data_IF_100280994153
#
_entry.id   IF_100280994153
#
_cell.length_a   1.000
_cell.length_b   1.000
_cell.length_c   1.000
_cell.angle_alpha   90.00
_cell.angle_beta   90.00
_cell.angle_gamma   90.00
#
_symmetry.space_group_name_H-M   'P 1'
#
loop_
_entity.id
_entity.type
_entity.pdbx_description
1 polymer ?
#
# COMPACT_ATOMS: atom_id res chain seq x y z
N UNK A 1 -38.36 -24.16 -21.46
CA UNK A 1 -37.51 -25.04 -20.79
C UNK A 1 -36.97 -24.15 -19.95
N UNK A 2 -36.75 -24.67 -18.57
CA UNK A 2 -36.24 -24.20 -17.49
C UNK A 2 -35.20 -23.98 -17.65
N UNK A 3 -33.60 -23.26 -17.10
CA UNK A 3 -32.25 -23.65 -17.40
C UNK A 3 -32.05 -24.38 -15.93
N UNK A 4 -31.67 -25.26 -15.85
CA UNK A 4 -30.92 -25.93 -14.38
C UNK A 4 -29.56 -25.35 -14.39
N UNK A 5 -29.21 -24.58 -13.39
CA UNK A 5 -27.82 -23.96 -13.38
C UNK A 5 -27.49 -24.88 -12.47
N UNK A 6 -27.67 -25.17 -11.35
CA UNK A 6 -27.23 -26.34 -10.61
C UNK A 6 -26.91 -27.98 -11.08
N UNK A 7 -27.21 -28.27 -12.11
CA UNK A 7 -26.67 -29.44 -12.65
C UNK A 7 -25.67 -29.02 -13.90
N UNK A 8 -25.99 -27.48 -14.65
CA UNK A 8 -24.73 -27.31 -15.21
C UNK A 8 -23.69 -26.92 -14.78
N UNK A 9 -23.87 -26.36 -13.42
CA UNK A 9 -22.71 -25.82 -12.28
C UNK A 9 -22.12 -27.45 -11.95
N UNK A 10 -22.76 -28.63 -11.72
CA UNK A 10 -22.17 -30.10 -11.17
C UNK A 10 -21.18 -30.68 -12.38
N UNK A 11 -22.01 -30.32 -13.65
CA UNK A 11 -21.10 -30.83 -14.81
C UNK A 11 -19.65 -30.44 -14.85
N UNK A 12 -19.56 -28.47 -15.30
CA UNK A 12 -18.24 -28.35 -15.66
C UNK A 12 -17.55 -28.07 -13.99
N UNK A 13 -17.94 -27.92 -12.50
CA UNK A 13 -16.69 -28.58 -11.32
C UNK A 13 -16.23 -30.18 -11.87
N UNK A 14 -17.02 -31.03 -12.10
CA UNK A 14 -16.59 -32.34 -12.56
C UNK A 14 -15.78 -32.19 -13.71
N UNK A 15 -15.70 -31.55 -14.78
CA UNK A 15 -15.00 -31.33 -15.57
C UNK A 15 -13.36 -30.65 -15.69
N UNK A 16 -13.56 -29.92 -14.61
CA UNK A 16 -12.46 -29.22 -14.10
C UNK A 16 -11.77 -29.94 -13.16
N UNK A 17 -12.04 -30.81 -12.23
CA UNK A 17 -11.46 -31.64 -11.45
C UNK A 17 -11.06 -32.75 -12.30
N UNK A 18 -11.37 -33.72 -13.36
CA UNK A 18 -10.94 -33.87 -14.30
C UNK A 18 -9.37 -33.69 -15.15
N UNK A 19 -9.58 -32.40 -15.06
CA UNK A 19 -8.47 -31.40 -15.63
C UNK A 19 -7.20 -31.40 -14.95
N UNK A 20 -7.74 -30.93 -13.65
CA UNK A 20 -6.80 -30.72 -12.67
C UNK A 20 -6.25 -31.32 -12.17
N UNK A 21 -6.85 -32.85 -11.83
CA UNK A 21 -6.31 -34.69 -11.37
C UNK A 21 -5.30 -35.03 -12.55
N UNK A 22 -5.61 -34.50 -14.06
CA UNK A 22 -5.28 -35.18 -15.08
C UNK A 22 -3.09 -34.20 -14.99
N UNK A 23 -3.70 -32.80 -14.83
CA UNK A 23 -2.49 -31.76 -14.67
C UNK A 23 -1.28 -31.85 -13.63
N UNK A 24 -1.90 -32.28 -12.50
CA UNK A 24 -0.98 -32.60 -11.03
C UNK A 24 -0.67 -33.96 -11.45
N UNK A 25 -1.32 -34.97 -12.15
CA UNK A 25 -0.62 -36.27 -11.75
C UNK A 25 0.71 -37.10 -12.34
N UNK A 26 1.18 -36.06 -13.01
CA UNK A 26 2.36 -36.18 -13.36
C UNK A 26 3.58 -35.70 -12.27
N UNK A 27 2.93 -34.18 -11.21
CA UNK A 27 3.81 -33.74 -10.47
C UNK A 27 3.77 -34.67 -9.63
N UNK A 28 2.66 -35.28 -8.58
CA UNK A 28 2.61 -35.85 -7.84
C UNK A 28 3.52 -37.34 -7.99
N UNK A 29 3.18 -37.51 -9.23
CA UNK A 29 4.30 -38.83 -9.39
C UNK A 29 6.08 -38.19 -9.00
N UNK A 30 6.37 -37.16 -9.94
CA UNK A 30 7.68 -36.29 -9.55
C UNK A 30 8.11 -36.88 -7.63
N UNK A 31 7.01 -36.20 -7.13
CA UNK A 31 7.04 -35.68 -5.63
C UNK A 31 7.41 -37.44 -4.81
N UNK A 32 6.35 -37.96 -5.39
CA UNK A 32 6.44 -39.46 -4.87
C UNK A 32 7.74 -40.03 -4.88
N UNK A 33 8.57 -39.92 -6.16
CA UNK A 33 9.81 -40.31 -6.40
C UNK A 33 10.78 -39.64 -5.83
N UNK A 34 10.99 -38.55 -5.56
CA UNK A 34 11.83 -37.72 -4.51
C UNK A 34 11.62 -37.78 -3.01
N UNK A 35 10.67 -38.47 -2.43
CA UNK A 35 10.78 -38.89 -1.25
C UNK A 35 11.49 -40.30 -1.18
N UNK A 36 10.97 -41.36 -2.56
CA UNK A 36 11.72 -42.25 -2.55
C UNK A 36 13.22 -42.40 -2.45
N UNK A 37 13.53 -41.20 -3.43
CA UNK A 37 15.11 -40.88 -2.97
C UNK A 37 15.42 -40.45 -1.73
N UNK A 38 14.99 -39.62 -0.89
CA UNK A 38 15.30 -39.07 0.13
C UNK A 38 15.26 -40.58 1.26
N UNK A 39 14.83 -40.63 1.02
CA UNK A 39 13.96 -42.50 1.68
C UNK A 39 15.59 -43.42 1.85
N UNK A 40 16.09 -43.01 0.54
CA UNK A 40 17.17 -43.95 0.44
C UNK A 40 18.40 -43.67 0.67
N UNK A 41 18.90 -42.52 0.91
CA UNK A 41 19.80 -41.67 1.58
C UNK A 41 20.51 -42.26 2.62
N UNK A 42 21.67 -42.44 2.42
CA UNK A 42 22.65 -43.52 3.35
C UNK A 42 22.84 -42.48 4.73
N UNK A 43 22.19 -43.21 6.18
CA UNK A 43 22.87 -42.55 6.96
C UNK A 43 23.97 -41.69 7.36
N UNK A 44 24.13 -40.34 7.37
CA UNK A 44 25.89 -39.92 7.52
C UNK A 44 26.57 -40.90 8.77
N UNK A 45 27.35 -40.91 7.85
CA UNK A 45 28.46 -41.81 8.54
C UNK A 45 29.67 -40.70 8.99
N UNK A 46 30.12 -40.16 10.17
CA UNK A 46 31.14 -39.70 10.47
C UNK A 46 32.93 -40.21 9.69
N UNK A 47 32.85 -39.39 8.39
CA UNK A 47 33.98 -40.05 8.11
C UNK A 47 34.18 -39.04 6.44
N UNK A 48 35.59 -38.31 6.57
CA UNK A 48 36.29 -37.49 5.31
C UNK A 48 35.63 -36.22 4.92
N UNK A 49 35.74 -35.17 4.96
CA UNK A 49 35.23 -34.03 4.72
C UNK A 49 34.93 -34.59 3.21
N UNK A 50 34.00 -33.73 2.20
CA UNK A 50 33.27 -34.13 1.41
C UNK A 50 34.28 -33.64 -0.08
N UNK A 51 34.67 -34.24 -0.54
CA UNK A 51 35.94 -33.74 -1.91
C UNK A 51 35.01 -32.53 -2.60
N UNK A 52 35.12 -31.29 -2.73
CA UNK A 52 34.57 -30.34 -2.96
C UNK A 52 34.64 -30.77 -5.19
N UNK A 53 36.10 -31.45 -5.23
CA UNK A 53 35.93 -31.55 -6.40
C UNK A 53 35.16 -32.88 -7.45
N UNK A 54 34.72 -34.08 -6.51
CA UNK A 54 33.42 -34.57 -6.36
C UNK A 54 32.12 -33.78 -6.58
N UNK A 55 32.19 -32.96 -5.83
CA UNK A 55 30.98 -32.41 -5.36
C UNK A 55 30.61 -31.24 -6.53
N UNK A 56 31.58 -30.91 -6.47
CA UNK A 56 31.66 -29.68 -8.19
C UNK A 56 31.11 -30.84 -9.27
N UNK A 57 31.90 -32.01 -9.63
CA UNK A 57 31.69 -32.72 -11.07
C UNK A 57 30.03 -32.63 -10.99
N UNK A 58 29.57 -33.38 -9.25
CA UNK A 58 28.11 -33.99 -9.50
C UNK A 58 26.79 -32.64 -10.06
N UNK A 59 27.36 -31.91 -9.11
CA UNK A 59 26.37 -30.36 -9.23
C UNK A 59 26.57 -30.13 -10.81
N UNK A 60 27.61 -30.27 -12.10
CA UNK A 60 27.46 -30.07 -12.88
C UNK A 60 27.16 -30.85 -14.02
N UNK A 61 27.21 -32.65 -13.49
CA UNK A 61 26.54 -32.91 -14.26
C UNK A 61 24.62 -32.82 -14.28
N UNK A 62 24.30 -32.94 -13.32
CA UNK A 62 22.90 -32.36 -12.46
C UNK A 62 22.41 -31.27 -13.45
N UNK A 63 23.25 -30.38 -13.40
CA UNK A 63 22.91 -28.96 -14.18
C UNK A 63 22.84 -28.98 -15.49
N UNK A 64 23.56 -29.92 -15.68
CA UNK A 64 23.30 -30.58 -17.26
C UNK A 64 22.07 -31.24 -17.33
N UNK A 65 21.68 -32.00 -17.21
CA UNK A 65 20.68 -32.65 -17.08
C UNK A 65 19.25 -32.02 -17.51
N UNK A 66 19.24 -30.64 -16.30
CA UNK A 66 18.50 -29.62 -16.05
C UNK A 66 17.98 -28.82 -17.23
N UNK A 67 19.39 -28.27 -17.56
CA UNK A 67 19.47 -27.39 -18.96
C UNK A 67 18.53 -28.30 -20.19
N UNK A 68 19.20 -29.41 -20.23
CA UNK A 68 18.32 -30.22 -21.74
C UNK A 68 16.83 -30.31 -20.86
N UNK A 69 16.76 -30.95 -19.82
CA UNK A 69 14.97 -30.67 -19.64
C UNK A 69 14.37 -29.16 -19.97
N UNK A 70 14.75 -28.15 -19.81
CA UNK A 70 14.21 -26.90 -19.61
C UNK A 70 13.78 -26.25 -21.15
N UNK A 71 15.35 -26.77 -21.90
CA UNK A 71 15.12 -26.66 -23.54
C UNK A 71 14.45 -27.65 -23.86
N UNK A 72 13.96 -28.18 -23.25
CA UNK A 72 13.03 -29.51 -24.48
C UNK A 72 11.92 -29.52 -23.87
N UNK A 73 11.19 -27.98 -23.00
CA UNK A 73 10.04 -27.76 -22.68
C UNK A 73 9.59 -26.35 -24.21
N UNK A 74 8.40 -27.51 -24.93
CA UNK A 74 7.78 -26.64 -25.84
C UNK A 74 7.39 -25.08 -25.50
N UNK A 75 7.44 -24.46 -26.53
CA UNK A 75 6.62 -22.99 -26.27
C UNK A 75 5.33 -23.25 -25.94
N UNK A 76 4.40 -22.28 -24.79
CA UNK A 76 3.32 -22.63 -24.65
C UNK A 76 2.25 -22.03 -26.20
N UNK A 77 1.80 -22.90 -26.13
CA UNK A 77 0.94 -22.64 -27.56
C UNK A 77 0.14 -21.12 -27.54
N UNK A 78 0.24 -20.95 -28.69
CA UNK A 78 -0.31 -18.96 -28.88
C UNK A 78 -1.61 -19.12 -27.89
N UNK A 79 -2.39 -18.06 -26.84
CA UNK A 79 -3.65 -18.25 -26.96
C UNK A 79 -4.27 -17.33 -28.00
N UNK A 80 -5.87 -18.32 -28.21
CA UNK A 80 -6.50 -17.01 -29.39
C UNK A 80 -6.52 -16.30 -29.18
N UNK A 81 -6.68 -14.96 -30.10
CA UNK A 81 -7.43 -13.99 -30.14
C UNK A 81 -8.55 -13.59 -29.70
N UNK A 82 -8.93 -13.10 -28.63
CA UNK A 82 -9.87 -13.02 -27.76
C UNK A 82 -11.02 -11.76 -28.40
N UNK A 83 -9.95 -10.97 -28.19
CA UNK A 83 -10.76 -9.64 -29.66
C UNK A 83 -11.55 -9.85 -30.57
N UNK A 84 -11.11 -11.08 -31.69
CA UNK A 84 -11.43 -11.07 -32.73
C UNK A 84 -12.49 -12.23 -32.44
N UNK A 85 -12.29 -12.98 -31.60
CA UNK A 85 -13.67 -14.19 -31.07
C UNK A 85 -14.67 -13.35 -30.73
N UNK A 86 -14.61 -12.25 -30.11
CA UNK A 86 -15.57 -11.40 -29.54
C UNK A 86 -16.34 -10.90 -30.89
N UNK A 87 -15.78 -10.11 -31.78
CA UNK A 87 -15.92 -9.55 -32.85
C UNK A 87 -16.85 -10.55 -34.06
N UNK A 88 -16.37 -11.44 -33.75
CA UNK A 88 -16.67 -12.90 -34.54
C UNK A 88 -18.13 -13.03 -34.65
N UNK A 89 -18.58 -13.32 -32.76
CA UNK A 89 -19.50 -13.49 -32.83
C UNK A 89 -20.51 -12.43 -32.29
N UNK A 90 -20.33 -11.27 -32.30
CA UNK A 90 -21.02 -9.52 -32.54
C UNK A 90 -21.56 -9.83 -33.81
N UNK A 91 -20.52 -9.87 -34.70
CA UNK A 91 -21.40 -9.88 -35.96
C UNK A 91 -22.24 -10.92 -36.42
N UNK A 92 -22.01 -12.34 -36.08
CA UNK A 92 -22.53 -13.24 -36.22
C UNK A 92 -24.50 -12.68 -35.48
N UNK A 93 -24.03 -12.20 -34.72
CA UNK A 93 -25.42 -12.07 -34.10
C UNK A 93 -26.22 -10.54 -34.00
N UNK A 94 -25.78 -9.61 -35.52
CA UNK A 94 -26.36 -8.88 -36.06
C UNK A 94 -25.82 -7.64 -35.61
N UNK A 95 -24.92 -7.50 -35.42
CA UNK A 95 -23.83 -6.41 -34.83
C UNK A 95 -24.68 -4.83 -34.50
N UNK A 96 -24.30 -4.20 -35.06
CA UNK A 96 -24.63 -2.36 -35.24
C UNK A 96 -25.71 -2.65 -35.75
N UNK A 97 -26.50 -3.07 -36.31
CA UNK A 97 -27.73 -2.95 -36.64
C UNK A 97 -28.98 -3.20 -36.33
N UNK A 98 -28.81 -4.33 -35.52
CA UNK A 98 -29.87 -5.36 -34.60
C UNK A 98 -30.02 -4.78 -33.40
N UNK A 99 -28.49 -3.93 -32.95
CA UNK A 99 -28.70 -3.21 -31.46
C UNK A 99 -29.19 -1.50 -32.16
N UNK A 100 -29.16 -0.82 -33.04
CA UNK A 100 -30.15 0.17 -33.37
C UNK A 100 -31.22 0.34 -33.92
N UNK A 101 -31.64 -1.16 -34.68
CA UNK A 101 -33.52 -1.58 -34.42
C UNK A 101 -33.68 -1.95 -32.73
N UNK A 102 -33.25 -2.73 -32.38
CA UNK A 102 -34.17 -2.44 -30.92
C UNK A 102 -33.58 -1.06 -30.48
N UNK A 103 -33.06 -0.60 -30.22
CA UNK A 103 -32.95 0.88 -29.58
C UNK A 103 -34.18 1.81 -30.08
N UNK A 104 -34.31 1.82 -31.20
CA UNK A 104 -35.52 2.81 -32.08
C UNK A 104 -36.59 2.14 -31.40
N UNK A 105 -36.64 0.70 -31.62
CA UNK A 105 -38.34 0.56 -31.45
C UNK A 105 -38.59 0.98 -29.82
N UNK A 106 -37.78 0.65 -29.26
CA UNK A 106 -37.60 0.49 -27.66
C UNK A 106 -37.86 2.34 -27.66
N UNK A 107 -37.21 2.91 -28.35
CA UNK A 107 -37.60 4.79 -27.89
C UNK A 107 -38.81 5.27 -28.57
N UNK A 108 -39.69 4.77 -29.85
CA UNK A 108 -40.38 4.71 -30.30
C UNK A 108 -41.84 4.12 -29.74
N UNK A 109 -41.58 2.90 -29.05
CA UNK A 109 -42.67 2.74 -27.68
C UNK A 109 -42.50 3.49 -26.53
N UNK A 110 -41.54 3.84 -25.99
CA UNK A 110 -41.57 5.16 -25.22
C UNK A 110 -41.75 6.41 -25.54
N UNK A 111 -41.89 7.15 -26.80
CA UNK A 111 -42.14 8.14 -26.94
C UNK A 111 -43.93 8.21 -27.69
N UNK A 112 -44.30 7.02 -27.47
CA UNK A 112 -45.79 6.96 -27.93
C UNK A 112 -46.75 6.87 -26.48
N UNK A 113 -46.14 7.19 -25.60
CA UNK A 113 -46.77 7.00 -24.15
C UNK A 113 -46.84 8.34 -23.17
N UNK A 114 -46.26 9.18 -24.14
CA UNK A 114 -46.20 10.42 -23.58
C UNK A 114 -47.28 11.29 -23.80
N UNK A 115 -48.42 11.49 -23.01
CA UNK A 115 -49.44 12.00 -23.15
C UNK A 115 -48.99 13.72 -24.04
N UNK A 116 -49.91 14.07 -24.78
CA UNK A 116 -49.49 15.41 -25.35
C UNK A 116 -50.23 16.79 -24.33
N UNK A 117 -48.99 17.25 -23.97
CA UNK A 117 -49.53 18.84 -23.05
C UNK A 117 -50.66 19.28 -23.85
N UNK A 118 -51.48 19.62 -22.53
CA UNK A 118 -52.76 20.86 -23.08
C UNK A 118 -52.71 21.37 -22.75
N UNK A 119 -53.05 23.18 -23.33
CA UNK A 119 -52.64 24.55 -23.40
C UNK A 119 -53.37 24.87 -22.32
N UNK A 120 -52.67 25.03 -20.88
CA UNK A 120 -53.29 26.04 -20.20
C UNK A 120 -53.96 27.44 -20.46
N UNK A 121 -54.72 27.67 -19.70
CA UNK A 121 -55.13 28.98 -20.15
C UNK A 121 -54.34 30.24 -20.27
N UNK A 122 -54.25 31.32 -20.67
CA UNK A 122 -53.09 32.64 -20.44
C UNK A 122 -53.51 33.21 -18.82
N UNK A 123 -52.86 33.40 -18.41
CA UNK A 123 -52.92 34.07 -16.90
C UNK A 123 -52.71 35.72 -17.75
N UNK A 124 -53.57 36.62 -17.13
CA UNK A 124 -53.35 37.66 -17.14
C UNK A 124 -51.84 38.63 -16.80
N UNK A 125 -51.49 39.88 -18.08
CA UNK A 125 -50.38 39.90 -17.72
C UNK A 125 -49.83 41.08 -16.86
N UNK A 126 -49.41 40.63 -16.23
CA UNK A 126 -48.68 41.92 -15.09
C UNK A 126 -47.52 42.78 -15.61
N UNK A 127 -48.03 43.99 -15.18
CA UNK A 127 -46.28 44.71 -15.68
C UNK A 127 -45.26 44.48 -15.34
N UNK A 128 -44.66 44.83 -16.28
CA UNK A 128 -43.17 44.25 -16.36
C UNK A 128 -42.45 45.21 -15.30
N UNK A 129 -41.63 45.01 -14.41
CA UNK A 129 -40.75 46.04 -13.24
C UNK A 129 -39.67 46.29 -14.59
N UNK A 130 -39.27 47.44 -14.54
CA UNK A 130 -38.09 48.43 -14.77
C UNK A 130 -36.71 46.79 -14.48
N UNK A 131 -36.31 46.59 -16.00
CA UNK A 131 -35.04 45.26 -15.09
C UNK A 131 -33.58 46.37 -14.98
N UNK A 132 -33.44 46.37 -14.06
CA UNK A 132 -31.88 46.35 -13.67
C UNK A 132 -30.51 45.72 -14.63
N UNK A 133 -29.87 46.74 -15.75
CA UNK A 133 -29.16 45.93 -16.51
C UNK A 133 -27.69 45.75 -15.63
N UNK A 134 -27.08 44.99 -16.09
CA UNK A 134 -25.71 44.56 -15.61
C UNK A 134 -24.95 45.95 -15.73
N UNK A 135 -25.44 46.70 -16.86
CA UNK A 135 -24.63 48.34 -16.88
C UNK A 135 -25.51 49.56 -15.83
N UNK A 136 -26.44 48.89 -14.85
CA UNK A 136 -26.53 49.66 -13.44
C UNK A 136 -25.83 49.38 -12.28
N UNK A 137 -25.38 47.63 -12.62
CA UNK A 137 -24.94 47.46 -11.14
C UNK A 137 -23.56 47.42 -11.02
N UNK A 138 -22.68 47.46 -12.17
CA UNK A 138 -21.40 47.23 -12.28
C UNK A 138 -20.52 48.18 -11.71
N UNK A 139 -21.16 49.85 -11.82
CA UNK A 139 -20.10 50.41 -10.98
C UNK A 139 -20.15 50.84 -9.94
N UNK A 140 -21.06 50.01 -9.35
CA UNK A 140 -21.54 50.07 -7.78
C UNK A 140 -20.94 49.40 -7.27
N UNK A 141 -20.87 48.33 -7.68
CA UNK A 141 -19.84 46.91 -7.29
C UNK A 141 -18.34 47.15 -7.51
N UNK A 142 -18.22 47.52 -8.31
CA UNK A 142 -16.86 48.65 -8.61
C UNK A 142 -16.20 49.22 -7.12
N UNK A 143 -17.33 50.32 -7.25
CA UNK A 143 -16.56 51.15 -6.01
C UNK A 143 -16.70 50.65 -4.94
N UNK A 144 -17.21 49.45 -4.17
CA UNK A 144 -17.68 49.14 -3.48
C UNK A 144 -16.30 47.84 -3.01
N UNK A 145 -15.61 47.57 -4.59
CA UNK A 145 -14.90 46.70 -4.18
C UNK A 145 -13.11 47.12 -4.00
N UNK A 146 -12.94 48.53 -4.99
CA UNK A 146 -11.83 48.94 -4.78
C UNK A 146 -11.79 50.16 -3.19
N UNK A 147 -13.02 50.74 -2.67
CA UNK A 147 -13.06 50.77 -1.41
C UNK A 147 -12.51 49.57 -0.24
N UNK A 148 -12.86 48.66 -0.44
CA UNK A 148 -12.37 47.51 0.33
C UNK A 148 -11.27 46.88 0.11
N UNK A 149 -10.55 47.00 -1.27
CA UNK A 149 -9.14 46.27 -1.06
C UNK A 149 -7.88 47.61 -0.72
N UNK A 150 -8.58 49.09 -0.77
CA UNK A 150 -7.74 50.00 -0.08
C UNK A 150 -7.49 50.13 1.44
N UNK A 151 -8.60 49.40 1.98
CA UNK A 151 -9.17 49.09 3.24
C UNK A 151 -7.58 48.23 4.00
N UNK A 152 -7.39 47.14 3.30
CA UNK A 152 -6.65 46.09 3.12
C UNK A 152 -5.00 46.40 3.96
N UNK A 153 -4.50 46.67 5.16
CA UNK A 153 -3.04 46.96 4.94
C UNK A 153 -2.38 45.83 4.48
N UNK A 154 -1.47 46.32 3.77
CA UNK A 154 -0.05 45.32 3.25
C UNK A 154 0.37 44.58 4.10
N UNK A 155 0.42 42.98 3.93
CA UNK A 155 1.20 42.43 4.83
C UNK A 155 3.07 42.95 5.05
N UNK A 156 3.35 43.25 6.54
CA UNK A 156 4.64 43.36 6.82
C UNK A 156 5.07 42.14 7.12
N UNK A 157 6.31 41.95 5.81
CA UNK A 157 7.51 40.97 5.70
C UNK A 157 7.33 40.51 7.36
N UNK A 158 7.68 39.36 7.61
CA UNK A 158 8.25 39.03 9.22
C UNK A 158 9.85 39.12 9.24
N UNK A 159 10.21 39.63 10.12
CA UNK A 159 11.76 39.94 10.52
C UNK A 159 12.59 38.85 10.99
N UNK A 160 13.06 38.19 9.99
CA UNK A 160 14.07 36.93 10.32
C UNK A 160 15.24 37.16 11.33
N UNK A 161 15.29 35.93 12.32
CA UNK A 161 16.28 36.25 13.00
C UNK A 161 17.59 35.84 12.13
N UNK A 162 18.85 36.85 12.68
CA UNK A 162 19.90 36.31 12.01
C UNK A 162 20.66 35.14 12.99
N UNK A 163 22.13 34.95 12.42
CA UNK A 163 22.57 34.15 13.55
C UNK A 163 23.38 35.17 14.87
N UNK A 164 23.73 36.46 14.04
CA UNK A 164 24.30 37.41 14.77
C UNK A 164 23.66 37.62 15.93
N UNK A 165 21.85 37.53 15.66
CA UNK A 165 21.03 37.72 16.88
C UNK A 165 21.14 36.78 18.05
N UNK A 166 21.29 35.53 17.69
CA UNK A 166 21.69 34.40 18.51
C UNK A 166 22.98 34.13 18.88
N UNK A 167 24.13 34.50 18.37
CA UNK A 167 25.52 34.69 18.90
C UNK A 167 25.21 34.88 20.33
N UNK A 168 25.56 36.24 20.73
CA UNK A 168 25.86 36.76 22.05
C UNK A 168 24.94 35.00 23.29
N UNK A 169 23.51 35.19 22.99
CA UNK A 169 23.15 33.77 23.96
C UNK A 169 23.39 32.86 24.40
N UNK A 170 24.81 32.22 22.98
CA UNK A 170 25.07 30.73 23.28
C UNK A 170 26.52 31.55 23.86
N UNK A 171 27.30 32.55 23.82
CA UNK A 171 28.51 32.80 24.18
C UNK A 171 27.94 32.94 25.70
N UNK A 172 27.15 33.79 26.23
CA UNK A 172 26.64 33.90 27.46
C UNK A 172 26.72 32.12 28.72
N UNK A 173 25.93 31.66 28.07
CA UNK A 173 25.18 29.94 28.13
C UNK A 173 26.78 29.14 28.12
N UNK A 174 27.71 29.43 27.55
CA UNK A 174 28.72 28.45 27.21
C UNK A 174 29.96 29.08 28.07
N UNK A 175 29.71 30.23 28.50
CA UNK A 175 30.88 30.32 29.20
C UNK A 175 30.66 30.11 30.90
N UNK A 176 29.50 30.56 31.33
CA UNK A 176 28.64 30.04 32.30
C UNK A 176 29.16 28.81 32.42
N UNK A 177 28.51 27.97 31.58
CA UNK A 177 29.21 26.19 32.06
C UNK A 177 30.47 25.80 32.01
N UNK A 178 31.40 26.69 31.53
CA UNK A 178 32.48 26.14 31.44
C UNK A 178 33.46 27.00 32.79
N UNK A 179 32.64 27.58 33.40
CA UNK A 179 33.47 28.30 34.61
C UNK A 179 32.92 27.45 35.65
N UNK A 180 31.55 26.36 35.59
CA UNK A 180 31.65 25.29 36.16
C UNK A 180 32.00 24.06 36.67
N UNK A 181 32.54 24.23 35.38
CA UNK A 181 33.54 22.51 35.36
C UNK A 181 35.12 22.70 36.68
N UNK A 182 35.21 21.85 36.93
CA UNK A 182 36.52 22.04 38.32
C UNK A 182 37.20 21.13 37.74
N UNK A 183 38.66 22.33 38.23
CA UNK A 183 39.63 21.71 37.67
C UNK A 183 40.77 20.89 37.83
N UNK A 184 41.21 19.72 36.78
CA UNK A 184 41.37 18.96 36.67
C UNK A 184 42.96 19.31 38.29
N UNK A 185 42.92 18.06 39.03
CA UNK A 185 43.78 18.19 40.29
C UNK A 185 45.22 17.44 39.85
N UNK A 186 46.15 18.19 39.48
CA UNK A 186 47.07 17.15 39.07
C UNK A 186 47.26 16.07 40.16
N UNK A 187 48.19 14.98 39.82
CA UNK A 187 48.06 13.73 40.68
C UNK A 187 49.31 14.08 41.31
N UNK A 188 50.13 13.50 42.53
CA UNK A 188 50.72 13.68 43.01
C UNK A 188 52.04 12.79 42.19
N UNK A 189 53.16 13.16 42.35
CA UNK A 189 54.15 12.41 42.02
C UNK A 189 53.96 11.13 42.85
N UNK A 190 54.16 9.51 42.00
CA UNK A 190 54.63 8.18 42.12
C UNK A 190 55.93 8.28 42.85
N UNK A 191 56.08 7.73 44.36
CA UNK A 191 57.48 7.38 45.11
C UNK A 191 58.23 6.49 43.87
N UNK A 192 59.71 7.05 43.54
CA UNK A 192 60.52 6.28 42.90
C UNK A 192 60.17 5.02 42.94
N UNK A 193 60.52 4.26 41.58
CA UNK A 193 60.15 2.89 41.20
C UNK A 193 61.73 2.33 41.71
N UNK A 194 61.10 0.88 42.33
CA UNK A 194 62.28 -0.23 43.20
C UNK A 194 62.46 -1.20 41.86
N UNK A 195 63.53 -0.78 41.13
CA UNK A 195 64.06 -1.52 40.00
C UNK A 195 63.52 -2.96 40.19
N UNK A 196 63.55 -4.03 39.04
CA UNK A 196 63.80 -5.24 39.36
C UNK A 196 65.32 -5.76 38.70
N UNK A 197 65.92 -6.35 39.53
CA UNK A 197 67.54 -6.47 39.03
C UNK A 197 67.34 -7.62 38.36
N UNK A 198 66.39 -8.73 38.61
CA UNK A 198 66.43 -9.91 37.61
C UNK A 198 65.29 -10.79 38.36
N UNK A 199 64.90 -11.48 36.92
CA UNK A 199 63.65 -12.15 37.02
C UNK A 199 63.65 -13.78 36.37
N UNK A 200 63.35 -14.77 37.57
CA UNK A 200 63.68 -16.11 37.41
C UNK A 200 62.59 -16.98 37.46
N UNK A 201 62.66 -17.76 36.48
CA UNK A 201 61.29 -19.28 36.53
C UNK A 201 61.80 -19.94 37.88
N UNK A 202 60.85 -20.00 38.49
CA UNK A 202 61.04 -20.71 40.45
C UNK A 202 60.72 -22.34 39.80
N UNK A 203 60.83 -23.33 40.36
CA UNK A 203 59.98 -24.74 39.93
C UNK A 203 58.62 -24.63 40.24
N UNK A 204 57.82 -25.04 39.49
CA UNK A 204 56.49 -25.36 39.51
C UNK A 204 55.69 -24.11 39.08
N UNK A 205 56.20 -23.24 37.97
CA UNK A 205 55.62 -22.37 37.51
C UNK A 205 55.78 -20.72 38.13
N UNK A 206 56.23 -20.96 39.15
CA UNK A 206 56.52 -19.33 39.95
C UNK A 206 57.31 -18.41 39.33
N UNK A 207 56.89 -17.10 39.24
CA UNK A 207 57.99 -16.45 38.93
C UNK A 207 58.43 -15.44 40.18
N UNK A 208 59.88 -15.15 40.42
CA UNK A 208 60.45 -14.64 41.44
C UNK A 208 61.22 -13.63 40.31
N UNK A 209 61.35 -12.47 41.04
CA UNK A 209 62.00 -11.29 41.11
C UNK A 209 62.91 -10.65 42.06
N UNK A 210 64.00 -10.38 41.65
CA UNK A 210 65.11 -10.31 42.80
C UNK A 210 65.01 -8.36 42.53
N UNK A 211 64.90 -7.68 43.48
CA UNK A 211 64.71 -6.17 43.58
C UNK A 211 66.18 -5.73 43.84
N UNK A 212 66.33 -4.70 42.90
CA UNK A 212 67.70 -3.49 43.08
C UNK A 212 68.61 -3.53 44.52
N UNK A 213 67.42 -3.41 45.99
CA UNK A 213 68.12 -4.14 46.71
C UNK A 213 68.40 -4.89 47.45
N UNK A 214 68.43 -6.20 46.84
CA UNK A 214 68.53 -7.42 47.02
C UNK A 214 67.29 -8.12 47.64
N UNK A 215 66.51 -7.67 48.00
CA UNK A 215 65.39 -8.13 48.03
C UNK A 215 64.72 -9.58 46.91
N UNK A 216 64.27 -10.37 47.59
CA UNK A 216 63.77 -11.19 46.78
C UNK A 216 62.46 -11.24 46.72
N UNK A 217 61.41 -11.54 45.96
CA UNK A 217 59.69 -11.43 45.90
C UNK A 217 59.53 -12.44 45.37
N UNK A 218 58.45 -13.79 45.53
CA UNK A 218 57.65 -13.99 44.95
C UNK A 218 56.67 -13.56 44.50
N UNK A 219 56.32 -13.74 42.87
CA UNK A 219 55.08 -12.91 42.53
C UNK A 219 54.11 -13.83 41.61
N UNK A 220 53.63 -14.86 42.44
CA UNK A 220 53.25 -15.97 41.91
C UNK A 220 53.61 -17.25 40.93
N UNK A 221 52.51 -17.66 40.53
CA UNK A 221 52.21 -18.34 39.23
C UNK A 221 52.32 -17.35 38.49
N UNK A 222 52.85 -17.93 37.16
CA UNK A 222 52.59 -16.66 36.01
C UNK A 222 52.19 -17.84 35.08
N UNK A 223 52.17 -18.97 35.52
CA UNK A 223 51.21 -19.83 34.12
C UNK A 223 49.90 -20.01 34.80
N UNK A 224 48.73 -19.47 33.99
CA UNK A 224 47.77 -19.73 34.92
C UNK A 224 47.52 -21.26 34.03
N UNK A 225 46.52 -22.03 34.74
CA UNK A 225 45.81 -23.02 34.61
C UNK A 225 45.00 -22.49 33.47
N UNK A 226 44.98 -23.74 32.14
CA UNK A 226 43.86 -23.16 30.75
C UNK A 226 42.38 -23.32 31.81
N UNK A 227 42.13 -22.64 32.12
CA UNK A 227 40.50 -22.40 32.10
C UNK A 227 39.73 -23.44 31.34
N UNK A 228 38.57 -24.06 32.24
CA UNK A 228 38.03 -25.01 31.43
C UNK A 228 36.84 -24.70 31.02
N UNK A 229 36.81 -24.88 29.40
CA UNK A 229 35.89 -25.04 28.06
C UNK A 229 34.45 -24.53 28.81
N UNK A 230 33.99 -23.72 28.63
CA UNK A 230 32.92 -22.82 29.17
C UNK A 230 31.72 -24.13 28.17
N UNK A 231 31.07 -24.35 28.88
CA UNK A 231 29.79 -25.70 28.56
C UNK A 231 28.93 -24.70 27.27
N UNK A 232 28.98 -25.67 26.22
CA UNK A 232 28.69 -25.72 24.90
C UNK A 232 27.07 -24.41 25.11
N UNK A 233 27.02 -23.24 24.06
CA UNK A 233 25.94 -22.69 24.33
C UNK A 233 24.39 -23.78 23.86
N UNK A 234 23.25 -23.27 24.85
CA UNK A 234 22.30 -24.21 24.04
C UNK A 234 21.85 -23.42 22.41
N UNK A 235 21.68 -24.53 21.34
CA UNK A 235 21.29 -24.13 20.34
C UNK A 235 19.99 -23.92 20.06
N UNK A 236 20.11 -22.63 19.20
CA UNK A 236 18.93 -21.43 19.40
C UNK A 236 17.60 -22.63 18.21
N UNK A 237 16.50 -22.61 18.99
CA UNK A 237 15.29 -23.02 18.19
C UNK A 237 15.20 -22.91 17.16
N UNK A 238 14.98 -23.56 15.97
CA UNK A 238 14.54 -23.24 14.63
C UNK A 238 13.95 -21.88 14.24
N UNK A 239 13.85 -21.30 13.39
CA UNK A 239 12.98 -20.41 13.15
C UNK A 239 11.81 -20.77 12.80
N UNK A 240 10.25 -19.81 12.77
CA UNK A 240 9.11 -20.38 12.63
C UNK A 240 9.39 -20.42 10.85
N UNK A 241 8.67 -21.92 10.30
CA UNK A 241 8.60 -21.61 8.61
C UNK A 241 7.93 -21.14 7.79
N UNK A 242 7.58 -20.55 6.74
CA UNK A 242 6.23 -20.61 5.98
C UNK A 242 5.36 -21.45 5.84
N UNK A 243 5.95 -22.88 5.85
CA UNK A 243 4.81 -23.64 6.43
C UNK A 243 4.10 -23.98 7.74
N UNK A 244 4.56 -22.92 8.74
CA UNK A 244 3.47 -22.34 9.94
C UNK A 244 2.69 -21.17 9.69
N UNK A 245 2.69 -20.73 8.25
CA UNK A 245 2.06 -19.35 8.47
C UNK A 245 0.10 -19.80 7.72
N UNK A 246 -0.44 -18.94 8.78
CA UNK A 246 -1.97 -18.69 8.48
C UNK A 246 -2.42 -17.10 8.02
N UNK A 247 -2.65 -16.96 6.84
CA UNK A 247 -3.54 -15.64 6.55
C UNK A 247 -4.74 -15.51 6.83
N UNK A 248 -5.42 -14.51 7.58
CA UNK A 248 -6.65 -14.43 7.79
C UNK A 248 -7.23 -13.11 7.51
N UNK A 249 -8.19 -12.99 7.10
CA UNK A 249 -8.71 -11.48 6.70
C UNK A 249 -9.76 -10.58 7.48
N UNK A 250 -10.30 -9.94 8.08
CA UNK A 250 -11.15 -9.20 8.93
C UNK A 250 -12.21 -8.94 8.13
N UNK A 251 -12.21 -9.06 6.77
CA UNK A 251 -13.34 -8.67 5.80
C UNK A 251 -13.10 -6.73 5.08
N UNK A 252 -12.11 -6.37 5.93
CA UNK A 252 -12.53 -5.00 5.62
C UNK A 252 -10.80 -4.90 5.00
N UNK A 253 -10.00 -4.44 5.91
CA UNK A 253 -7.93 -3.86 5.79
C UNK A 253 -7.32 -4.09 6.36
N UNK A 254 -7.45 -5.35 8.01
CA UNK A 254 -6.40 -5.91 8.40
C UNK A 254 -6.50 -7.58 7.63
N UNK A 255 -4.94 -8.07 7.53
CA UNK A 255 -4.75 -8.96 6.99
C UNK A 255 -3.79 -9.58 8.61
N UNK A 256 -3.77 -10.31 8.71
CA UNK A 256 -3.20 -11.46 10.17
C UNK A 256 -2.44 -11.94 9.40
N UNK A 257 -1.21 -12.18 9.57
CA UNK A 257 -0.41 -13.39 9.08
C UNK A 257 -0.11 -13.81 10.59
N UNK A 258 -0.03 -14.95 10.69
CA UNK A 258 -0.54 -15.87 11.35
C UNK A 258 0.80 -17.47 11.87
N UNK A 259 2.11 -17.06 12.24
CA UNK A 259 3.00 -18.01 12.40
C UNK A 259 2.47 -18.92 13.89
N UNK A 260 2.45 -20.34 13.62
CA UNK A 260 2.04 -21.16 14.66
C UNK A 260 2.95 -22.67 14.15
N UNK A 261 3.94 -22.51 15.46
CA UNK A 261 4.65 -23.71 15.58
C UNK A 261 4.45 -24.39 16.95
N UNK A 262 4.16 -25.62 17.04
CA UNK A 262 3.60 -25.73 18.48
C UNK A 262 3.23 -24.91 19.25
N UNK A 263 3.38 -24.88 20.65
CA UNK A 263 2.59 -24.02 21.06
C UNK A 263 3.02 -22.20 21.27
N UNK A 264 4.14 -21.91 20.26
CA UNK A 264 4.40 -20.99 19.36
C UNK A 264 3.66 -20.43 18.81
N UNK A 265 2.45 -19.04 18.83
CA UNK A 265 2.11 -18.79 17.94
C UNK A 265 1.88 -17.29 18.20
N UNK A 266 2.39 -16.23 16.64
CA UNK A 266 2.94 -15.12 16.82
C UNK A 266 1.50 -14.62 15.67
N UNK A 267 1.38 -13.28 15.66
CA UNK A 267 0.06 -12.26 14.83
C UNK A 267 1.13 -11.37 14.64
N UNK A 268 0.71 -11.13 12.94
CA UNK A 268 1.43 -9.44 12.92
C UNK A 268 0.16 -9.20 12.08
N UNK A 269 -0.81 -8.37 12.45
CA UNK A 269 -1.65 -7.64 12.13
C UNK A 269 -0.87 -6.50 10.86
N UNK A 270 -1.23 -6.23 9.57
CA UNK A 270 -1.30 -5.65 8.42
C UNK A 270 -2.34 -5.16 8.14
N UNK A 271 -2.23 -3.64 8.20
CA UNK A 271 -3.36 -3.12 7.80
C UNK A 271 -3.05 -2.46 6.97
N UNK A 272 -3.78 -2.26 5.74
CA UNK A 272 -3.58 -1.95 4.20
C UNK A 272 -4.04 -0.63 3.91
N UNK A 273 -3.10 0.29 3.21
CA UNK A 273 -3.56 1.40 3.36
C UNK A 273 -4.58 1.97 2.27
N UNK A 274 -5.96 1.13 2.40
CA UNK A 274 -7.01 1.50 1.18
C UNK A 274 -8.10 2.31 1.49
N UNK A 275 -8.58 2.57 0.66
CA UNK A 275 -9.65 3.73 0.94
C UNK A 275 -11.18 2.79 0.92
N UNK A 276 -11.63 2.88 2.14
CA UNK A 276 -12.71 1.69 2.26
C UNK A 276 -14.17 2.34 2.16
N UNK A 277 -15.18 2.57 1.24
CA UNK A 277 -16.46 3.96 1.08
C UNK A 277 -17.55 3.09 2.75
N UNK A 278 -17.54 3.82 3.62
CA UNK A 278 -18.61 3.55 4.99
C UNK A 278 -19.94 4.47 4.25
N UNK A 279 -20.24 4.76 3.41
CA UNK A 279 -21.70 5.24 2.83
C UNK A 279 -21.87 6.92 3.46
N UNK A 280 -23.14 7.30 3.72
CA UNK A 280 -22.88 8.68 3.97
C UNK A 280 -23.24 8.56 5.48
N UNK A 281 -22.18 9.89 5.70
CA UNK A 281 -21.87 10.13 7.34
C UNK A 281 -23.06 9.95 8.04
N UNK A 282 -22.93 9.59 9.45
CA UNK A 282 -23.80 8.97 10.35
C UNK A 282 -23.38 9.90 11.71
N UNK A 283 -24.34 10.38 12.47
CA UNK A 283 -23.75 11.21 13.70
C UNK A 283 -23.39 9.93 14.80
N UNK A 284 -22.53 10.07 15.80
CA UNK A 284 -22.63 9.00 16.52
C UNK A 284 -21.67 7.75 16.19
N UNK A 285 -21.20 7.40 15.11
CA UNK A 285 -20.41 6.78 14.14
C UNK A 285 -18.82 6.82 14.25
N UNK A 286 -18.35 5.87 14.94
CA UNK A 286 -16.40 6.23 14.92
C UNK A 286 -15.73 5.83 13.36
N UNK A 287 -15.28 6.60 12.81
CA UNK A 287 -14.17 6.37 11.61
C UNK A 287 -12.69 5.78 11.21
N UNK A 288 -12.49 5.20 11.09
CA UNK A 288 -11.22 4.89 11.13
C UNK A 288 -9.87 5.48 9.32
N UNK A 289 -8.96 5.77 9.88
CA UNK A 289 -7.76 5.91 8.67
C UNK A 289 -8.21 5.22 7.94
N UNK A 290 -8.25 5.88 6.52
CA UNK A 290 -8.88 5.48 5.17
C UNK A 290 -10.26 4.96 4.68
N UNK A 291 -11.10 5.63 5.81
CA UNK A 291 -12.72 5.08 5.53
C UNK A 291 -12.96 6.39 4.72
N UNK A 292 -13.77 6.21 3.78
CA UNK A 292 -14.68 6.89 2.75
C UNK A 292 -15.55 7.40 3.72
N UNK A 293 -16.37 8.74 3.38
CA UNK A 293 -17.83 8.87 3.49
C UNK A 293 -18.77 9.87 2.50
N UNK A 294 -20.04 9.93 2.50
CA UNK A 294 -20.35 11.56 1.92
C UNK A 294 -21.27 11.88 2.66
N UNK A 295 -21.09 13.46 2.71
CA UNK A 295 -21.36 14.63 3.56
C UNK A 295 -21.44 15.77 2.96
N UNK A 296 -22.56 16.09 2.75
CA UNK A 296 -23.14 17.60 1.97
C UNK A 296 -22.82 17.40 0.54
N UNK A 297 -23.19 16.67 -0.20
CA UNK A 297 -22.90 16.29 -1.66
C UNK A 297 -21.35 15.88 -2.02
N UNK A 298 -20.27 15.78 -1.19
CA UNK A 298 -18.88 15.77 -1.07
C UNK A 298 -18.54 14.18 -0.79
N UNK A 299 -17.23 13.74 -1.23
CA UNK A 299 -16.84 12.63 -0.68
C UNK A 299 -15.56 12.73 0.17
N UNK A 300 -15.18 12.21 0.97
CA UNK A 300 -14.63 12.47 2.30
C UNK A 300 -13.68 11.32 2.94
N UNK A 301 -12.70 11.49 3.09
CA UNK A 301 -11.58 10.49 3.52
C UNK A 301 -11.22 10.52 4.79
N UNK A 302 -11.25 9.36 5.72
CA UNK A 302 -10.88 10.17 7.41
C UNK A 302 -9.10 10.27 6.95
N UNK A 303 -8.47 10.62 7.63
CA UNK A 303 -6.80 10.28 7.89
C UNK A 303 -6.82 10.21 9.19
N UNK A 304 -7.55 10.54 10.73
CA UNK A 304 -7.20 9.50 11.29
C UNK A 304 -8.84 9.16 11.96
N UNK A 305 -8.40 8.48 13.19
CA UNK A 305 -9.37 8.04 13.83
C UNK A 305 -10.60 9.15 14.31
N UNK A 306 -12.00 9.33 13.96
CA UNK A 306 -12.88 10.16 14.24
C UNK A 306 -14.16 10.11 13.99
N UNK A 307 -14.89 10.60 15.01
CA UNK A 307 -16.70 10.63 15.04
C UNK A 307 -17.26 12.23 14.33
N UNK A 308 -16.07 13.14 14.52
CA UNK A 308 -16.88 14.56 13.96
C UNK A 308 -17.16 14.56 12.68
N UNK A 309 -17.64 15.42 12.25
CA UNK A 309 -18.14 16.04 11.27
C UNK A 309 -17.37 16.21 10.02
N UNK A 310 -17.31 15.88 8.83
CA UNK A 310 -16.45 16.02 7.35
C UNK A 310 -16.17 17.41 7.30
N UNK A 311 -16.55 18.14 7.37
CA UNK A 311 -16.92 19.82 6.73
C UNK A 311 -16.42 20.71 8.15
N UNK A 312 -15.92 20.34 8.98
CA UNK A 312 -15.92 21.22 10.55
C UNK A 312 -14.04 20.60 10.89
N UNK A 313 -14.01 19.39 10.90
CA UNK A 313 -13.02 18.36 11.82
C UNK A 313 -11.48 18.27 10.90
N UNK A 314 -10.38 18.44 11.51
CA UNK A 314 -9.76 18.23 10.49
C UNK A 314 -9.01 17.01 10.21
N UNK A 315 -9.45 15.96 10.88
CA UNK A 315 -9.35 14.66 10.57
C UNK A 315 -9.71 13.86 9.46
N UNK A 316 -10.30 15.09 8.47
CA UNK A 316 -11.30 14.90 7.54
C UNK A 316 -10.32 15.56 5.94
N UNK A 317 -10.15 14.52 5.00
CA UNK A 317 -9.60 14.71 3.77
C UNK A 317 -10.50 14.87 2.29
N UNK A 318 -10.92 16.54 1.95
CA UNK A 318 -11.90 16.41 1.26
C UNK A 318 -11.21 15.41 -0.09
N UNK A 319 -11.97 14.54 -0.59
CA UNK A 319 -11.48 13.66 -2.03
C UNK A 319 -12.01 14.02 -2.93
N UNK A 320 -13.34 14.26 -3.16
CA UNK A 320 -14.26 14.61 -4.13
C UNK A 320 -15.66 16.08 -3.76
N UNK A 321 -15.50 17.42 -4.47
CA UNK A 321 -15.84 18.00 -3.73
C UNK A 321 -17.02 17.99 -4.82
N UNK A 322 -18.20 18.54 -4.19
CA UNK A 322 -19.75 18.24 -4.83
C UNK A 322 -19.77 19.54 -6.00
N UNK A 323 -20.26 19.64 -7.32
CA UNK A 323 -20.39 20.08 -8.38
C UNK A 323 -21.06 20.94 -8.20
N UNK A 324 -21.29 22.49 -8.84
CA UNK A 324 -22.51 23.47 -9.14
C UNK A 324 -23.57 22.79 -9.32
N UNK A 325 -24.47 23.23 -8.76
CA UNK A 325 -26.03 23.18 -9.03
C UNK A 325 -25.88 23.29 -10.78
N UNK A 326 -26.26 22.71 -11.56
CA UNK A 326 -26.96 22.95 -12.86
C UNK A 326 -27.73 24.52 -13.11
N UNK A 327 -27.35 25.26 -14.28
CA UNK A 327 -28.40 26.59 -14.48
C UNK A 327 -29.65 25.75 -14.72
N UNK A 328 -30.80 26.29 -14.58
CA UNK A 328 -32.00 25.80 -14.84
C UNK A 328 -32.15 26.22 -16.61
N UNK A 329 -32.82 25.34 -17.20
CA UNK A 329 -32.56 25.59 -18.45
C UNK A 329 -34.03 26.64 -18.83
N UNK A 330 -33.68 27.35 -19.47
CA UNK A 330 -34.42 28.29 -20.12
C UNK A 330 -35.17 27.96 -21.40
N UNK A 331 -36.28 27.46 -20.92
CA UNK A 331 -37.17 27.24 -22.21
C UNK A 331 -37.81 28.25 -23.34
N UNK A 332 -36.83 27.89 -24.25
CA UNK A 332 -37.25 29.18 -25.64
C UNK A 332 -38.66 28.71 -25.77
N UNK A 333 -39.88 29.97 -25.92
CA UNK A 333 -40.80 29.10 -26.11
C UNK A 333 -41.16 28.84 -27.63
N UNK A 334 -42.10 28.09 -27.72
CA UNK A 334 -41.92 26.97 -28.73
C UNK A 334 -42.55 28.04 -29.92
N UNK A 335 -41.29 27.97 -30.84
CA UNK A 335 -41.81 28.78 -32.37
C UNK A 335 -42.95 28.73 -32.74
N UNK A 336 -43.78 29.62 -33.06
CA UNK A 336 -44.98 29.37 -33.88
C UNK A 336 -44.84 29.10 -34.62
N UNK A 337 -44.05 27.93 -35.26
CA UNK A 337 -44.32 27.66 -36.95
C UNK A 337 -45.58 27.50 -37.27
N UNK A 338 -46.47 28.87 -37.71
CA UNK A 338 -47.58 29.29 -39.07
C UNK A 338 -47.88 28.00 -39.70
N UNK A 339 -49.37 27.54 -40.23
CA UNK A 339 -49.15 26.55 -40.88
C UNK A 339 -48.65 26.25 -42.10
N UNK A 340 -47.43 25.64 -42.23
CA UNK A 340 -47.01 24.87 -43.32
C UNK A 340 -47.66 24.71 -44.73
N UNK A 341 -47.65 26.12 -45.60
CA UNK A 341 -48.81 25.49 -46.77
C UNK A 341 -48.16 24.38 -47.62
N UNK A 342 -48.16 23.31 -47.83
CA UNK A 342 -47.87 22.67 -48.49
C UNK A 342 -48.93 22.57 -50.35
N UNK A 343 -48.08 23.04 -50.61
CA UNK A 343 -48.44 23.63 -51.94
C UNK A 343 -48.82 22.04 -52.96
N UNK A 344 -49.69 21.29 -53.82
CA UNK A 344 -49.54 19.83 -54.23
C UNK A 344 -50.19 20.25 -55.81
N UNK A 345 -48.60 20.47 -56.33
CA UNK A 345 -48.26 20.63 -57.65
C UNK A 345 -49.62 19.97 -58.64
N UNK A 346 -50.23 21.16 -59.25
CA UNK A 346 -50.95 20.57 -60.62
C UNK A 346 -50.16 19.64 -61.31
N UNK A 347 -51.37 18.41 -61.51
CA UNK A 347 -50.61 17.34 -62.47
C UNK A 347 -51.03 18.05 -63.85
N UNK A 348 -49.83 17.83 -64.70
CA UNK A 348 -49.92 18.54 -66.03
C UNK A 348 -50.63 17.63 -67.02
N UNK A 349 -51.37 18.23 -67.35
CA UNK A 349 -52.20 17.88 -69.22
C UNK A 349 -51.34 17.74 -70.12
#
# INVERSE_FOLDING_TARGET
MTFNGKAFGQEIVKEVKSFVTKELAPLFKRLDDLEKRIDSLPVPKDGKDADMNEVRSIISDELKSITEAVNAIQPAPELPDIPKLIEIEFDARGGDEEIRRIVDEACRATIAEIPLPQNGKDGENGMDGASVSLDDVLPVLQKQVDEHLAGIPAPQDGKSVTIEDVAPLIRSEVEKRVSELPKPKDGKDGRDGLDVKDLFRGEGGVLIATMSDGRVKELGQFVGKDGENGLPGKDGSDGVGFDDLSVDYDGEKTVILRFTKGENVKEFPLVLPVVIDRGVFSEGKTYSPGDGVTWGGSFWIAQEETGEKPDTAKGWRLAVKKGRDGKDAKSAPAVNSGPIRVTIPKAGE
#
